data_IF_675290197191
#
_entry.id   IF_675290197191
#
_cell.length_a   1.000
_cell.length_b   1.000
_cell.length_c   1.000
_cell.angle_alpha   90.00
_cell.angle_beta   90.00
_cell.angle_gamma   90.00
#
_symmetry.space_group_name_H-M   'P 1'
#
loop_
_entity.id
_entity.type
_entity.pdbx_description
1 polymer ?
#
# COMPACT_ATOMS: atom_id res chain seq x y z
N UNK A 1 -43.90 23.99 -1.91
CA UNK A 1 -42.72 24.28 -1.89
C UNK A 1 -42.01 22.61 -1.18
N UNK A 2 -42.76 22.12 -0.52
CA UNK A 2 -42.21 21.17 -0.08
C UNK A 2 -42.12 19.81 -0.51
N UNK A 3 -42.91 19.18 -1.27
CA UNK A 3 -42.65 18.48 -2.05
C UNK A 3 -41.77 17.96 -3.28
N UNK A 4 -40.99 19.19 -3.96
CA UNK A 4 -40.24 20.07 -4.81
C UNK A 4 -38.71 19.33 -4.28
N UNK A 5 -38.96 19.66 -2.62
CA UNK A 5 -37.55 19.42 -2.07
C UNK A 5 -37.63 18.29 -1.83
N UNK A 6 -38.25 17.90 -1.17
CA UNK A 6 -38.54 16.45 -0.78
C UNK A 6 -38.13 15.15 -1.77
N UNK A 7 -38.77 15.29 -2.98
CA UNK A 7 -38.08 14.71 -4.75
C UNK A 7 -36.24 15.34 -4.75
N UNK A 8 -36.25 16.39 -4.47
CA UNK A 8 -34.52 16.89 -5.26
C UNK A 8 -33.97 16.36 -3.95
N UNK A 9 -34.06 15.76 -2.78
CA UNK A 9 -33.77 15.26 -1.48
C UNK A 9 -33.04 13.78 -1.36
N UNK A 10 -34.46 13.20 -2.22
CA UNK A 10 -34.03 12.00 -2.97
C UNK A 10 -33.61 11.16 -3.92
N UNK A 11 -33.93 12.24 -4.62
CA UNK A 11 -32.78 12.26 -6.50
C UNK A 11 -31.16 12.36 -6.09
N UNK A 12 -30.98 13.44 -4.94
CA UNK A 12 -29.66 13.81 -4.27
C UNK A 12 -28.99 12.62 -3.84
N UNK A 13 -29.61 11.96 -2.58
CA UNK A 13 -29.57 10.72 -2.22
C UNK A 13 -28.99 9.20 -3.62
N UNK A 14 -29.82 8.96 -4.22
CA UNK A 14 -30.08 8.59 -5.41
C UNK A 14 -28.41 8.37 -5.99
N UNK A 15 -27.79 9.73 -6.50
CA UNK A 15 -27.05 10.45 -7.34
C UNK A 15 -25.49 10.00 -6.68
N UNK A 16 -25.86 10.48 -5.04
CA UNK A 16 -24.34 10.42 -4.47
C UNK A 16 -24.28 8.23 -4.22
N UNK A 17 -25.48 7.77 -3.91
CA UNK A 17 -25.56 6.53 -4.16
C UNK A 17 -24.68 5.95 -5.75
N UNK A 18 -25.15 6.21 -6.44
CA UNK A 18 -24.55 5.97 -8.11
C UNK A 18 -23.33 6.28 -8.14
N UNK A 19 -23.05 7.72 -7.22
CA UNK A 19 -21.19 7.99 -7.36
C UNK A 19 -20.68 7.22 -6.57
N UNK A 20 -20.90 6.80 -5.73
CA UNK A 20 -19.92 5.76 -4.59
C UNK A 20 -19.75 4.10 -5.55
N UNK A 21 -20.91 4.03 -5.92
CA UNK A 21 -20.91 2.42 -7.04
C UNK A 21 -20.13 2.71 -8.00
N UNK A 22 -19.72 4.05 -8.70
CA UNK A 22 -19.10 3.94 -10.39
C UNK A 22 -17.55 4.37 -9.61
N UNK A 23 -17.26 4.73 -8.08
CA UNK A 23 -16.02 4.93 -7.88
C UNK A 23 -15.62 3.32 -7.28
N UNK A 24 -16.45 2.53 -6.84
CA UNK A 24 -16.18 1.43 -6.69
C UNK A 24 -16.15 0.26 -7.86
N UNK A 25 -16.80 0.84 -8.77
CA UNK A 25 -17.09 -0.31 -9.86
C UNK A 25 -15.40 0.27 -10.98
N UNK A 26 -14.88 1.62 -10.72
CA UNK A 26 -13.47 1.93 -11.63
C UNK A 26 -12.10 1.51 -10.41
N UNK A 27 -12.62 1.21 -9.68
CA UNK A 27 -11.62 0.60 -8.70
C UNK A 27 -11.60 -0.87 -8.72
N UNK A 28 -12.62 -1.79 -9.21
CA UNK A 28 -12.53 -2.67 -9.88
C UNK A 28 -12.22 -3.52 -10.84
N UNK A 29 -12.16 -2.09 -12.00
CA UNK A 29 -11.59 -2.47 -13.29
C UNK A 29 -10.35 -2.45 -13.22
N UNK A 30 -9.73 -1.79 -12.49
CA UNK A 30 -7.98 -0.94 -12.76
C UNK A 30 -7.10 -2.15 -12.58
N UNK A 31 -7.79 -3.10 -11.87
CA UNK A 31 -6.69 -4.11 -11.92
C UNK A 31 -5.58 -4.06 -11.15
N UNK A 32 -5.37 -3.31 -10.39
CA UNK A 32 -4.30 -2.52 -9.65
C UNK A 32 -4.81 -2.49 -8.11
N UNK A 33 -5.88 -3.62 -7.64
CA UNK A 33 -6.34 -3.77 -6.33
C UNK A 33 -5.71 -4.22 -5.45
N UNK A 34 -4.62 -4.86 -6.18
CA UNK A 34 -3.84 -5.88 -5.40
C UNK A 34 -2.92 -5.08 -4.84
N UNK A 35 -2.68 -3.99 -4.84
CA UNK A 35 -1.81 -2.76 -3.72
C UNK A 35 -2.55 -2.11 -3.22
N UNK A 36 -3.59 -1.67 -2.87
CA UNK A 36 -4.30 -1.11 -1.93
C UNK A 36 -5.39 -1.94 -1.03
N UNK A 37 -5.52 -3.56 -1.19
CA UNK A 37 -6.65 -4.06 -0.09
C UNK A 37 -6.20 -5.71 -0.60
N UNK A 38 -6.55 -6.16 0.67
CA UNK A 38 -5.74 -7.60 0.60
C UNK A 38 -6.95 -8.21 -0.07
N UNK A 39 -6.14 -9.52 -0.87
CA UNK A 39 -7.00 -10.62 -1.70
C UNK A 39 -8.60 -11.25 -1.19
N UNK A 40 -8.24 -11.18 -0.07
CA UNK A 40 -8.79 -11.71 1.11
C UNK A 40 -10.19 -11.25 1.35
N UNK A 41 -9.77 -9.83 0.82
CA UNK A 41 -11.98 -9.71 1.09
C UNK A 41 -12.19 -8.46 -0.28
N UNK A 42 -11.72 -9.14 -1.10
CA UNK A 42 -12.33 -8.62 -3.07
C UNK A 42 -14.08 -9.33 -3.10
N UNK A 43 -14.12 -10.68 -2.37
CA UNK A 43 -15.92 -10.76 -2.34
C UNK A 43 -17.01 -10.09 -1.61
N UNK A 44 -16.35 -9.49 -0.62
CA UNK A 44 -17.12 -8.54 0.04
C UNK A 44 -17.04 -7.16 -0.63
N UNK A 45 -16.24 -6.52 -1.11
CA UNK A 45 -15.80 -5.18 -1.95
C UNK A 45 -16.74 -5.83 -3.91
N UNK A 46 -16.74 -6.51 -4.12
CA UNK A 46 -18.25 -7.01 -5.31
C UNK A 46 -19.22 -7.16 -4.60
N UNK A 47 -19.30 -7.81 -3.76
CA UNK A 47 -20.59 -8.03 -3.36
C UNK A 47 -21.72 -6.72 -2.83
N UNK A 48 -20.72 -5.51 -1.89
CA UNK A 48 -21.15 -3.98 -1.69
C UNK A 48 -21.22 -3.41 -2.99
N UNK A 49 -20.61 -3.59 -3.97
CA UNK A 49 -20.54 -2.96 -5.36
C UNK A 49 -22.28 -3.27 -6.09
N UNK A 50 -22.28 -4.48 -5.76
CA UNK A 50 -23.66 -5.13 -7.04
C UNK A 50 -25.32 -4.78 -5.61
N UNK A 51 -24.60 -4.86 -4.24
CA UNK A 51 -25.54 -4.20 -3.35
C UNK A 51 -26.30 -2.22 -3.76
N UNK A 52 -25.00 -1.80 -3.60
CA UNK A 52 -24.61 -0.59 -4.05
C UNK A 52 -25.67 0.04 -4.77
N UNK A 53 -25.21 -1.11 -6.20
CA UNK A 53 -25.71 -0.52 -7.79
C UNK A 53 -27.30 -0.90 -7.54
N UNK A 54 -27.39 -1.40 -7.27
CA UNK A 54 -29.41 -2.19 -7.25
C UNK A 54 -29.91 -0.86 -6.22
N UNK A 55 -29.56 -0.93 -5.34
CA UNK A 55 -29.89 0.24 -4.24
C UNK A 55 -29.96 2.27 -4.81
N UNK A 56 -28.97 2.10 -6.02
CA UNK A 56 -28.51 3.02 -6.16
C UNK A 56 -30.06 3.38 -7.57
N UNK A 57 -29.93 2.81 -8.28
CA UNK A 57 -30.89 2.38 -9.53
C UNK A 57 -32.36 2.28 -9.02
N UNK A 58 -32.48 1.37 -7.79
CA UNK A 58 -33.99 1.69 -7.31
C UNK A 58 -34.17 3.35 -6.81
N UNK A 59 -33.30 3.92 -6.21
CA UNK A 59 -33.92 5.17 -5.88
C UNK A 59 -33.80 5.73 -7.18
N UNK A 60 -32.96 5.70 -7.99
CA UNK A 60 -33.42 6.95 -9.47
C UNK A 60 -34.76 6.60 -9.69
N UNK A 61 -34.86 4.97 -10.35
CA UNK A 61 -36.56 5.10 -10.64
C UNK A 61 -37.52 5.55 -10.17
N UNK A 62 -37.19 5.29 -8.63
CA UNK A 62 -38.33 6.11 -7.41
C UNK A 62 -38.89 7.00 -7.71
N UNK A 63 -37.75 8.01 -8.22
CA UNK A 63 -38.22 9.19 -8.19
C UNK A 63 -38.47 9.83 -9.40
N UNK A 64 -38.57 8.57 -10.65
CA UNK A 64 -39.06 9.17 -12.27
C UNK A 64 -40.50 8.87 -12.60
N UNK A 65 -40.97 7.48 -11.36
CA UNK A 65 -42.21 7.45 -11.71
C UNK A 65 -43.00 8.23 -10.80
N UNK A 66 -44.02 8.79 -11.47
CA UNK A 66 -45.12 10.44 -11.08
C UNK A 66 -46.41 9.05 -10.38
N UNK A 67 -46.35 7.49 -9.68
CA UNK A 67 -47.35 6.81 -9.34
C UNK A 67 -47.34 7.23 -7.66
N UNK A 68 -48.29 7.55 -7.12
CA UNK A 68 -48.08 8.36 -5.53
C UNK A 68 -48.37 6.72 -4.73
N UNK A 69 -47.99 6.95 -3.82
CA UNK A 69 -48.15 5.92 -2.37
C UNK A 69 -47.89 4.55 -2.55
N UNK A 70 -46.59 3.82 -2.54
CA UNK A 70 -46.96 2.70 -1.33
C UNK A 70 -46.28 3.61 0.06
N UNK A 71 -46.26 3.93 0.51
CA UNK A 71 -45.91 4.56 1.91
C UNK A 71 -45.37 2.93 2.58
N UNK A 72 -43.91 2.77 2.25
CA UNK A 72 -43.13 2.00 3.00
C UNK A 72 -42.42 2.72 4.34
N UNK A 73 -43.25 2.95 5.33
CA UNK A 73 -43.47 3.56 6.59
C UNK A 73 -42.03 2.96 7.46
N UNK A 74 -41.19 2.58 6.74
CA UNK A 74 -40.08 2.87 7.47
C UNK A 74 -38.74 3.80 6.76
N UNK A 75 -39.30 5.26 6.42
CA UNK A 75 -38.55 6.24 6.14
C UNK A 75 -38.93 7.58 7.24
N UNK A 76 -39.56 7.20 8.25
CA UNK A 76 -40.22 8.50 8.73
C UNK A 76 -39.47 9.56 9.73
N UNK A 77 -38.10 8.85 9.56
CA UNK A 77 -36.98 9.54 10.49
C UNK A 77 -36.14 10.14 9.79
N UNK A 78 -35.93 10.43 8.00
CA UNK A 78 -35.52 11.36 6.97
C UNK A 78 -35.58 12.47 6.68
N UNK A 79 -37.10 12.90 7.99
CA UNK A 79 -36.89 14.70 7.62
C UNK A 79 -36.00 15.35 6.80
N UNK A 80 -36.05 16.40 6.33
CA UNK A 80 -34.51 17.03 5.98
C UNK A 80 -34.71 18.34 6.82
N UNK A 81 -33.42 18.72 7.48
CA UNK A 81 -33.50 19.43 8.90
C UNK A 81 -34.11 20.98 8.02
N UNK A 82 -34.60 21.91 8.57
CA UNK A 82 -35.42 23.07 8.25
C UNK A 82 -34.66 23.77 7.67
N UNK A 83 -32.94 23.95 7.71
CA UNK A 83 -31.96 24.94 7.30
C UNK A 83 -31.37 23.82 5.83
N UNK A 84 -31.52 24.38 4.79
CA UNK A 84 -30.72 24.07 3.66
C UNK A 84 -29.24 24.53 3.42
N UNK A 85 -28.22 25.05 4.33
CA UNK A 85 -26.76 25.16 4.52
C UNK A 85 -26.58 23.92 5.38
N UNK A 86 -27.44 23.63 6.67
CA UNK A 86 -26.73 22.32 7.09
C UNK A 86 -27.06 21.19 6.19
N UNK A 87 -28.07 20.82 5.69
CA UNK A 87 -28.67 20.42 4.69
C UNK A 87 -27.28 20.06 3.64
N UNK A 88 -26.39 20.74 2.61
CA UNK A 88 -25.50 21.17 1.69
C UNK A 88 -24.39 20.68 2.62
N UNK A 89 -24.06 21.16 3.76
CA UNK A 89 -23.04 20.76 4.47
C UNK A 89 -22.54 19.13 4.54
N UNK A 90 -23.64 18.56 5.04
CA UNK A 90 -24.08 16.99 5.08
C UNK A 90 -23.47 16.11 3.64
N UNK A 91 -24.40 16.32 2.95
CA UNK A 91 -24.16 16.01 1.78
C UNK A 91 -22.72 16.23 0.88
N UNK A 92 -21.68 17.74 1.12
CA UNK A 92 -20.53 17.87 0.82
C UNK A 92 -19.72 16.80 1.39
N UNK A 93 -20.12 16.10 2.57
CA UNK A 93 -19.13 15.11 3.33
C UNK A 93 -19.08 13.98 2.68
N UNK A 94 -20.13 13.60 2.23
CA UNK A 94 -20.62 12.53 0.97
C UNK A 94 -19.71 12.52 -0.67
N UNK A 95 -20.08 14.30 -0.85
CA UNK A 95 -19.64 14.80 -2.42
C UNK A 95 -17.88 14.45 -2.81
N UNK A 96 -17.18 15.06 -1.47
CA UNK A 96 -16.28 14.86 -1.43
C UNK A 96 -15.17 13.69 -1.58
N UNK A 97 -15.63 12.97 -0.73
CA UNK A 97 -14.94 11.46 -0.73
C UNK A 97 -15.09 10.71 -2.42
N UNK A 98 -16.06 11.00 -2.93
CA UNK A 98 -16.39 11.10 -4.40
C UNK A 98 -15.51 11.86 -5.29
N UNK A 99 -15.56 13.06 -5.31
CA UNK A 99 -14.46 13.60 -6.19
C UNK A 99 -13.19 13.59 -5.64
N UNK A 100 -12.52 13.38 -4.40
CA UNK A 100 -11.46 12.98 -4.23
C UNK A 100 -11.28 11.24 -5.07
N UNK A 101 -11.81 10.13 -4.47
CA UNK A 101 -12.13 9.05 -4.88
C UNK A 101 -11.52 9.16 -6.54
N UNK A 102 -12.52 10.24 -6.90
CA UNK A 102 -12.14 10.00 -8.74
C UNK A 102 -10.99 10.83 -8.95
N UNK A 103 -10.66 11.98 -8.27
CA UNK A 103 -8.95 12.54 -8.64
C UNK A 103 -8.16 11.51 -8.54
N UNK A 104 -7.83 11.07 -6.83
CA UNK A 104 -6.77 10.53 -6.75
C UNK A 104 -6.63 9.03 -7.40
N UNK A 105 -7.88 8.33 -7.74
CA UNK A 105 -7.77 6.96 -8.32
C UNK A 105 -6.88 7.05 -10.00
N UNK A 106 -6.51 8.07 -10.30
CA UNK A 106 -5.61 8.31 -11.72
C UNK A 106 -4.55 8.59 -11.19
N UNK A 107 -4.12 8.93 -10.40
CA UNK A 107 -2.73 9.37 -9.67
C UNK A 107 -2.04 8.59 -8.66
N UNK A 108 -2.99 7.24 -7.88
CA UNK A 108 -2.83 6.18 -7.18
C UNK A 108 -2.35 5.11 -8.37
N UNK A 109 -2.88 5.11 -9.00
CA UNK A 109 -2.79 3.90 -10.31
C UNK A 109 -1.98 4.14 -11.06
N UNK A 110 -1.27 5.18 -11.49
CA UNK A 110 0.38 5.91 -11.97
C UNK A 110 1.25 4.68 -11.51
N UNK A 111 1.85 3.85 -11.85
CA UNK A 111 3.34 3.29 -11.78
C UNK A 111 4.07 4.18 -11.28
N UNK A 112 4.17 5.38 -10.67
CA UNK A 112 5.00 5.99 -10.66
C UNK A 112 5.05 5.93 -8.99
N UNK A 113 4.18 5.74 -8.55
CA UNK A 113 4.12 5.56 -7.50
C UNK A 113 4.46 4.04 -6.80
N UNK A 114 3.99 3.10 -7.66
CA UNK A 114 4.40 1.60 -7.28
C UNK A 114 6.18 1.38 -7.26
N UNK A 115 6.51 2.23 -8.57
CA UNK A 115 7.46 2.08 -8.65
C UNK A 115 9.11 2.81 -7.37
N UNK A 116 8.49 3.63 -6.66
CA UNK A 116 9.15 4.05 -5.25
C UNK A 116 8.60 3.41 -4.28
N UNK A 117 7.78 2.45 -4.01
CA UNK A 117 7.48 1.94 -2.72
C UNK A 117 7.73 0.35 -3.56
N UNK A 118 8.11 -0.16 -4.38
CA UNK A 118 8.61 -1.49 -4.22
C UNK A 118 9.82 -1.60 -3.05
N UNK A 119 9.41 -2.09 -2.01
CA UNK A 119 10.04 -2.59 -0.74
C UNK A 119 11.29 -2.83 -1.89
N UNK A 120 12.73 -2.09 -1.91
CA UNK A 120 13.95 -2.82 -2.42
C UNK A 120 14.15 -4.15 -1.57
N UNK A 121 13.40 -5.42 -1.27
CA UNK A 121 13.84 -6.45 -1.93
C UNK A 121 15.17 -6.65 -3.26
N UNK A 122 16.60 -6.64 -2.15
CA UNK A 122 17.60 -6.09 -3.72
C UNK A 122 17.80 -7.44 -4.25
N UNK A 123 17.33 -7.54 -5.70
CA UNK A 123 17.21 -8.48 -6.51
C UNK A 123 17.77 -7.08 -7.89
N UNK A 124 19.02 -7.72 -7.75
CA UNK A 124 19.53 -7.13 -8.91
C UNK A 124 19.74 -7.37 -10.21
N UNK A 125 18.61 -6.69 -10.77
CA UNK A 125 17.90 -5.98 -11.97
C UNK A 125 19.22 -5.39 -12.58
N UNK A 126 20.08 -5.52 -13.33
CA UNK A 126 21.02 -4.54 -14.19
C UNK A 126 20.09 -5.35 -15.38
N UNK A 127 18.59 -4.32 -15.75
CA UNK A 127 18.78 -4.13 -17.54
C UNK A 127 18.96 -2.65 -17.51
N UNK A 128 19.78 -2.50 -18.07
CA UNK A 128 20.29 -1.45 -19.17
C UNK A 128 19.86 -1.74 -20.12
N UNK A 129 18.56 -0.90 -20.43
CA UNK A 129 18.19 0.02 -22.06
C UNK A 129 18.29 1.66 -22.34
N UNK A 130 19.69 1.55 -22.92
CA UNK A 130 20.20 2.15 -23.51
C UNK A 130 19.84 3.54 -23.97
N UNK A 131 20.36 4.99 -24.47
CA UNK A 131 20.19 5.50 -25.59
C UNK A 131 19.20 6.77 -25.24
N UNK A 132 19.27 8.11 -25.26
CA UNK A 132 20.44 9.22 -25.97
C UNK A 132 20.93 10.14 -24.98
N UNK A 133 21.92 10.97 -25.22
CA UNK A 133 22.24 12.18 -25.44
C UNK A 133 23.00 12.45 -24.41
N UNK A 134 24.64 12.33 -24.72
CA UNK A 134 25.49 13.64 -24.83
C UNK A 134 25.70 14.67 -23.64
N UNK A 135 27.05 14.74 -23.44
CA UNK A 135 27.84 15.89 -23.27
C UNK A 135 28.27 16.04 -21.77
N UNK A 136 29.61 16.08 -21.39
CA UNK A 136 30.94 16.42 -20.92
C UNK A 136 31.30 16.98 -19.64
N UNK A 137 32.40 16.39 -19.32
CA UNK A 137 33.48 16.90 -18.79
C UNK A 137 33.28 17.07 -17.05
N UNK A 138 34.45 16.23 -16.63
CA UNK A 138 35.77 16.47 -15.59
C UNK A 138 36.05 16.98 -14.54
N UNK A 139 36.14 16.34 -13.30
CA UNK A 139 37.27 15.95 -12.42
C UNK A 139 37.44 16.84 -11.52
N UNK A 140 37.85 15.75 -10.23
CA UNK A 140 38.33 16.00 -8.53
C UNK A 140 38.14 16.63 -7.63
N UNK A 141 38.05 15.68 -6.71
CA UNK A 141 38.28 16.55 -4.89
C UNK A 141 37.69 17.73 -4.29
N UNK A 142 37.10 17.42 -3.13
CA UNK A 142 37.42 18.34 -2.22
C UNK A 142 37.33 17.35 -1.39
N UNK A 143 37.84 16.84 -0.02
CA UNK A 143 37.77 16.50 1.11
C UNK A 143 37.47 17.79 2.05
N UNK A 144 36.29 17.57 3.28
CA UNK A 144 36.83 18.33 4.49
C UNK A 144 35.40 17.91 5.29
N UNK A 145 36.15 17.76 6.73
CA UNK A 145 36.04 17.29 8.16
C UNK A 145 34.28 18.14 8.54
N UNK A 146 33.68 17.64 9.13
CA UNK A 146 33.18 18.30 10.78
C UNK A 146 32.38 17.25 11.43
N UNK A 147 32.83 17.46 12.24
CA UNK A 147 32.17 16.69 13.53
C UNK A 147 31.19 17.24 14.53
N UNK A 148 30.89 16.69 15.14
CA UNK A 148 29.55 16.81 16.16
C UNK A 148 28.41 16.51 15.84
N UNK A 149 26.99 16.30 16.76
CA UNK A 149 26.98 15.58 17.95
C UNK A 149 25.75 15.43 18.44
N UNK A 150 26.30 14.16 19.23
CA UNK A 150 24.96 14.59 20.09
C UNK A 150 23.86 12.98 19.76
N UNK A 151 24.31 11.43 20.29
CA UNK A 151 23.44 10.43 21.20
C UNK A 151 21.61 11.39 21.08
N UNK A 152 20.83 10.36 20.08
CA UNK A 152 19.70 9.94 20.83
C UNK A 152 19.51 8.81 20.64
N UNK A 153 19.64 7.75 22.00
CA UNK A 153 19.28 6.18 22.00
C UNK A 153 17.56 6.17 21.65
N UNK A 154 17.02 5.44 20.61
CA UNK A 154 16.22 4.97 20.44
C UNK A 154 16.33 3.81 19.27
N UNK A 155 15.84 2.54 20.08
CA UNK A 155 16.03 1.55 19.45
C UNK A 155 15.59 1.46 18.08
N UNK A 156 15.69 1.88 17.09
CA UNK A 156 15.70 1.52 15.55
C UNK A 156 16.84 0.68 15.03
N UNK A 157 16.56 -0.24 14.05
CA UNK A 157 17.61 -0.71 13.04
C UNK A 157 18.38 -0.12 12.91
N UNK A 158 19.79 0.49 13.22
CA UNK A 158 21.05 0.76 12.94
C UNK A 158 21.28 0.47 11.41
N UNK A 159 20.81 1.77 10.64
CA UNK A 159 21.10 2.09 9.24
C UNK A 159 22.69 2.16 8.87
N UNK A 160 23.53 0.66 8.51
CA UNK A 160 24.49 0.70 8.76
C UNK A 160 24.93 1.92 7.50
N UNK A 161 26.05 2.00 7.67
CA UNK A 161 26.93 3.08 6.56
C UNK A 161 27.03 1.93 5.88
N UNK A 162 26.86 3.00 4.42
CA UNK A 162 27.40 2.19 2.90
C UNK A 162 29.04 1.72 3.03
N UNK A 163 29.73 2.05 3.70
CA UNK A 163 30.82 2.09 3.95
C UNK A 163 30.97 0.71 4.34
N UNK A 164 30.78 1.02 5.64
CA UNK A 164 30.86 -0.55 6.61
C UNK A 164 30.17 -1.48 5.95
N UNK A 165 28.63 -1.44 5.15
CA UNK A 165 27.96 -2.59 3.99
C UNK A 165 29.06 -3.05 3.02
N UNK A 166 29.71 -1.98 2.42
CA UNK A 166 30.76 -2.99 1.61
C UNK A 166 31.91 -3.32 1.78
N UNK A 167 32.54 -2.81 3.47
CA UNK A 167 33.28 -3.87 3.73
C UNK A 167 33.23 -4.95 4.89
N UNK A 168 31.63 -5.48 5.02
CA UNK A 168 31.29 -6.30 5.21
C UNK A 168 31.38 -7.59 4.00
N UNK A 169 30.93 -6.96 3.10
CA UNK A 169 30.85 -7.62 1.82
C UNK A 169 31.94 -8.19 1.43
N UNK A 170 33.10 -7.06 1.07
CA UNK A 170 34.23 -8.10 0.75
C UNK A 170 35.17 -9.25 1.82
N UNK A 171 34.63 -8.46 3.56
CA UNK A 171 35.02 -9.45 4.29
C UNK A 171 34.32 -10.60 3.95
N UNK A 172 33.11 -10.88 3.81
CA UNK A 172 31.92 -11.95 3.92
C UNK A 172 32.76 -13.21 2.40
N UNK A 173 32.93 -12.53 1.32
CA UNK A 173 33.15 -13.16 -0.04
C UNK A 173 34.70 -13.21 -0.12
N UNK A 174 35.63 -13.17 0.97
CA UNK A 174 37.03 -13.79 1.19
C UNK A 174 36.59 -14.61 2.23
N UNK A 175 36.02 -15.33 2.57
CA UNK A 175 36.08 -16.15 3.77
C UNK A 175 35.05 -17.37 3.06
N UNK A 176 35.35 -18.63 3.58
CA UNK A 176 34.89 -20.43 3.12
C UNK A 176 33.69 -20.42 4.02
N UNK A 177 33.86 -20.18 5.08
CA UNK A 177 33.26 -20.23 6.33
C UNK A 177 32.84 -19.13 7.29
N UNK A 178 31.44 -18.65 7.72
CA UNK A 178 31.49 -17.56 8.99
C UNK A 178 29.81 -17.55 9.51
N UNK A 179 30.22 -17.16 10.98
CA UNK A 179 28.95 -17.26 11.68
C UNK A 179 28.16 -15.78 11.25
N UNK A 180 26.92 -15.93 11.27
CA UNK A 180 26.16 -14.62 11.30
C UNK A 180 25.88 -14.17 13.26
N UNK A 181 26.38 -12.96 12.78
CA UNK A 181 25.87 -12.41 14.29
C UNK A 181 25.05 -11.51 14.41
N UNK A 182 23.92 -11.85 15.69
CA UNK A 182 22.93 -11.22 15.90
C UNK A 182 22.67 -9.72 15.83
N UNK A 183 23.88 -8.84 15.84
CA UNK A 183 23.54 -7.51 15.49
C UNK A 183 23.97 -7.44 13.89
N UNK A 184 24.40 -8.13 13.12
CA UNK A 184 24.60 -8.13 11.66
C UNK A 184 24.04 -9.35 11.09
N UNK A 185 22.72 -9.61 11.75
CA UNK A 185 22.17 -10.69 10.88
C UNK A 185 21.25 -10.14 9.68
N UNK A 186 21.02 -8.48 9.59
CA UNK A 186 20.25 -8.39 8.35
C UNK A 186 21.47 -7.70 7.46
N UNK A 187 22.25 -7.14 7.50
CA UNK A 187 23.03 -6.51 6.56
C UNK A 187 23.85 -7.90 6.05
N UNK A 188 23.95 -8.73 6.86
CA UNK A 188 25.13 -10.05 6.18
C UNK A 188 23.73 -11.06 5.58
N UNK A 189 22.84 -10.98 5.68
CA UNK A 189 21.58 -11.83 5.11
C UNK A 189 21.07 -10.71 3.88
N UNK A 190 21.03 -9.90 3.63
CA UNK A 190 21.09 -8.88 2.46
C UNK A 190 22.24 -8.54 1.65
N UNK A 191 23.65 -8.78 1.54
CA UNK A 191 24.44 -9.12 1.07
C UNK A 191 24.35 -10.47 0.42
N UNK A 192 24.33 -11.42 1.46
CA UNK A 192 23.99 -12.99 0.70
C UNK A 192 23.04 -13.27 -0.51
N UNK A 193 21.81 -12.52 -0.13
CA UNK A 193 20.80 -12.68 -0.96
C UNK A 193 20.74 -11.88 -2.54
N UNK A 194 22.24 -10.65 -1.80
CA UNK A 194 21.99 -9.49 -3.48
C UNK A 194 23.17 -10.28 -4.24
N UNK A 195 23.59 -11.14 -3.46
CA UNK A 195 25.04 -11.85 -4.10
C UNK A 195 25.19 -13.58 -4.03
N UNK A 196 24.36 -14.11 -3.99
CA UNK A 196 23.85 -15.21 -3.80
C UNK A 196 24.62 -16.26 -4.71
N UNK A 197 25.39 -16.05 -5.90
CA UNK A 197 26.46 -16.80 -6.66
C UNK A 197 27.79 -16.82 -5.90
N UNK A 198 28.13 -16.14 -5.78
CA UNK A 198 29.55 -15.88 -4.50
C UNK A 198 28.92 -16.21 -3.61
N UNK A 199 28.28 -16.89 -2.84
CA UNK A 199 27.64 -17.23 -1.40
C UNK A 199 27.72 -18.93 -1.82
N UNK A 200 27.88 -19.08 -3.30
CA UNK A 200 27.21 -20.84 -3.39
C UNK A 200 28.52 -21.85 -2.83
N UNK A 201 28.03 -22.53 -1.83
CA UNK A 201 29.22 -23.61 -1.69
C UNK A 201 30.13 -22.53 -0.38
N UNK A 202 29.92 -21.98 -0.20
CA UNK A 202 30.57 -21.31 1.48
C UNK A 202 29.60 -21.77 2.17
N UNK A 203 30.12 -22.30 3.75
CA UNK A 203 29.08 -22.60 5.01
C UNK A 203 28.66 -21.28 5.66
N UNK A 204 27.35 -21.34 5.99
CA UNK A 204 26.84 -20.24 6.64
C UNK A 204 26.70 -20.71 8.02
N UNK A 205 26.92 -20.11 9.15
CA UNK A 205 26.51 -20.67 10.82
C UNK A 205 25.51 -19.66 11.42
N UNK A 206 24.44 -20.27 11.72
CA UNK A 206 23.29 -18.65 11.97
C UNK A 206 22.34 -19.93 13.24
N UNK A 207 22.27 -19.31 14.61
CA UNK A 207 21.47 -19.44 15.33
C UNK A 207 20.31 -18.66 15.23
N UNK A 208 18.90 -19.62 15.56
CA UNK A 208 17.64 -19.28 15.21
C UNK A 208 16.79 -20.25 15.77
N UNK A 209 15.40 -19.85 15.46
CA UNK A 209 14.59 -20.35 15.53
C UNK A 209 13.59 -21.94 14.79
N UNK A 210 13.81 -23.00 14.99
CA UNK A 210 13.15 -23.85 14.05
C UNK A 210 12.06 -24.25 14.00
N UNK A 211 11.28 -23.68 12.81
CA UNK A 211 9.83 -24.32 12.70
C UNK A 211 9.44 -24.66 11.56
N UNK A 212 8.69 -26.13 11.71
CA UNK A 212 8.20 -26.49 10.65
C UNK A 212 6.50 -26.88 10.28
N UNK A 213 6.51 -25.93 8.98
CA UNK A 213 5.11 -25.96 8.10
C UNK A 213 4.35 -27.34 8.29
N UNK A 214 2.77 -27.36 8.07
CA UNK A 214 2.25 -28.84 8.04
C UNK A 214 2.77 -29.13 6.22
N UNK A 215 2.95 -28.25 5.35
CA UNK A 215 3.03 -29.02 4.20
C UNK A 215 4.81 -29.13 3.88
N UNK A 216 5.51 -28.86 5.02
CA UNK A 216 6.85 -29.20 4.77
C UNK A 216 7.34 -30.94 4.81
N UNK A 217 8.31 -31.06 3.64
CA UNK A 217 8.75 -32.54 3.66
C UNK A 217 9.62 -32.85 5.22
N UNK A 218 9.80 -34.06 5.44
CA UNK A 218 10.82 -34.63 6.42
C UNK A 218 11.88 -33.63 6.58
N UNK A 219 12.58 -33.34 5.42
CA UNK A 219 13.89 -32.73 5.71
C UNK A 219 13.91 -31.57 4.99
N UNK A 220 12.62 -30.52 5.32
CA UNK A 220 12.53 -29.11 4.76
C UNK A 220 12.33 -28.94 6.50
N UNK A 221 13.13 -27.37 6.52
CA UNK A 221 12.81 -26.65 7.78
C UNK A 221 12.68 -24.85 7.62
N UNK A 222 12.19 -24.10 8.51
CA UNK A 222 12.25 -22.85 8.42
C UNK A 222 13.44 -22.02 9.89
N UNK A 223 14.34 -21.25 9.37
CA UNK A 223 14.82 -21.18 10.72
C UNK A 223 14.73 -19.53 10.54
N UNK A 224 14.03 -19.15 11.84
CA UNK A 224 13.97 -17.34 12.24
C UNK A 224 15.05 -17.26 12.63
N UNK A 225 15.36 -15.87 13.05
CA UNK A 225 16.33 -14.92 13.66
C UNK A 225 15.87 -14.99 15.15
N UNK A 226 16.69 -15.20 15.94
CA UNK A 226 16.46 -14.91 17.02
C UNK A 226 16.90 -13.11 17.24
N UNK A 227 15.57 -12.13 18.11
CA UNK A 227 15.54 -11.37 18.10
C UNK A 227 15.87 -11.05 19.71
N UNK A 228 16.73 -10.70 20.63
CA UNK A 228 17.09 -10.65 21.75
C UNK A 228 16.75 -8.78 22.06
N UNK A 229 15.80 -8.77 22.54
CA UNK A 229 15.30 -7.61 23.13
C UNK A 229 15.92 -7.08 24.65
N UNK A 230 16.48 -6.53 25.00
CA UNK A 230 17.43 -6.14 26.09
C UNK A 230 15.96 -5.75 26.80
N UNK A 231 15.67 -6.46 28.03
CA UNK A 231 14.24 -5.19 28.72
C UNK A 231 15.31 -4.70 29.61
#
# INVERSE_FOLDING_TARGET
MNEQRLRTHTLLKGVILSGFTLLLFKMLLSGNITYLIAPKMYPYLYFTTVVLFLLGVLQIFKCTSDKPSFDCECCEEHRPPKNTLCSLFLYSLFILPIVTGFLFADHILGSSLAKNRQIQYNTNSTLSTSNTATANNVDYNSGQVTENNQNTTTAQPQEMSQQDYNILQDTLEKKKSFSVNDKLYMPTMNIVQDNLDSFIGKEIETTGFVYREKEFTNKQIKVDPIVKTQI
#
